data_IF_001792392384
#
_entry.id   IF_001792392384
#
_cell.length_a   1.000
_cell.length_b   1.000
_cell.length_c   1.000
_cell.angle_alpha   90.00
_cell.angle_beta   90.00
_cell.angle_gamma   90.00
#
_symmetry.space_group_name_H-M   'P 1'
#
loop_
_entity.id
_entity.type
_entity.pdbx_description
1 polymer ?
#
# COMPACT_ATOMS: atom_id res chain seq x y z
N UNK A 1 -14.86 14.24 6.07
CA UNK A 1 -13.11 14.19 5.29
C UNK A 1 -12.30 13.48 5.15
N UNK A 2 -12.60 12.03 3.91
CA UNK A 2 -11.68 11.25 2.99
C UNK A 2 -9.94 11.54 3.91
N UNK A 3 -9.57 10.50 4.63
CA UNK A 3 -8.00 10.41 4.94
C UNK A 3 -7.24 10.31 3.16
N UNK A 4 -6.42 11.13 3.10
CA UNK A 4 -5.70 10.88 1.71
C UNK A 4 -4.21 10.48 2.17
N UNK A 5 -3.86 9.43 1.88
CA UNK A 5 -2.58 8.74 2.19
C UNK A 5 -1.81 9.29 1.11
N UNK A 6 -0.45 9.81 1.62
CA UNK A 6 0.45 9.91 0.74
C UNK A 6 1.30 9.20 -0.84
N UNK A 7 0.49 8.26 -0.20
CA UNK A 7 1.04 6.52 -0.93
C UNK A 7 0.23 6.99 -2.60
N UNK A 8 -0.88 7.74 -2.73
CA UNK A 8 -1.33 8.05 -3.89
C UNK A 8 -1.45 9.42 -4.09
N UNK A 9 -0.92 9.78 -5.34
CA UNK A 9 -0.49 10.66 -6.19
C UNK A 9 -2.57 11.30 -6.66
N UNK A 10 -2.87 11.08 -6.67
CA UNK A 10 -4.26 11.04 -7.16
C UNK A 10 -5.67 10.82 -6.10
N UNK A 11 -6.46 11.31 -5.75
CA UNK A 11 -7.89 11.22 -5.30
C UNK A 11 -8.62 9.33 -5.30
N UNK A 12 -8.51 9.76 -6.49
CA UNK A 12 -9.44 8.53 -7.55
C UNK A 12 -8.69 7.16 -6.90
N UNK A 13 -7.75 7.29 -6.61
CA UNK A 13 -6.88 5.80 -5.97
C UNK A 13 -7.28 5.56 -4.76
N UNK A 14 -7.49 6.14 -4.06
CA UNK A 14 -8.07 5.54 -2.91
C UNK A 14 -9.56 5.24 -2.74
N UNK A 15 -10.54 5.15 -3.37
CA UNK A 15 -11.78 4.61 -3.39
C UNK A 15 -11.34 3.03 -4.29
N UNK A 16 -9.83 2.86 -4.59
CA UNK A 16 -9.30 1.53 -4.24
C UNK A 16 -9.21 0.79 -3.69
N UNK A 17 -8.88 1.19 -2.50
CA UNK A 17 -8.28 1.07 -1.16
C UNK A 17 -8.59 -0.05 -0.37
N UNK A 18 -8.19 -1.30 -0.94
CA UNK A 18 -8.91 -3.01 -0.40
C UNK A 18 -8.66 -2.99 1.26
N UNK A 19 -9.91 -2.44 1.93
CA UNK A 19 -10.02 -2.58 3.44
C UNK A 19 -9.69 -4.10 4.03
N UNK A 20 -10.01 -5.00 3.01
CA UNK A 20 -10.14 -6.30 2.61
C UNK A 20 -9.18 -7.16 1.85
N UNK A 21 -7.56 -7.85 2.89
CA UNK A 21 -7.02 -8.79 2.28
C UNK A 21 -7.97 -9.65 1.17
N UNK A 22 -6.78 -9.77 -0.20
CA UNK A 22 -7.29 -11.10 -1.14
C UNK A 22 -6.78 -12.48 -0.42
N UNK A 23 -7.56 -13.35 -0.67
CA UNK A 23 -7.48 -14.67 0.11
C UNK A 23 -6.15 -15.18 -0.68
N UNK A 24 -5.88 -14.92 -1.67
CA UNK A 24 -4.88 -15.73 -2.31
C UNK A 24 -3.61 -15.08 -1.91
N UNK A 25 -3.68 -13.97 -0.32
CA UNK A 25 -2.53 -13.40 0.19
C UNK A 25 -1.73 -14.45 1.30
N UNK A 26 -2.93 -15.18 1.43
CA UNK A 26 -2.56 -16.72 2.52
C UNK A 26 -2.21 -17.52 1.96
N UNK A 27 -2.93 -17.63 0.49
CA UNK A 27 -2.40 -19.14 -0.55
C UNK A 27 -0.92 -19.18 -0.76
N UNK A 28 -0.54 -17.78 -0.84
CA UNK A 28 1.03 -17.31 -1.19
C UNK A 28 1.80 -17.07 -0.29
N UNK A 29 1.34 -17.21 1.12
CA UNK A 29 1.79 -17.09 2.63
C UNK A 29 2.19 -15.64 2.39
N UNK A 30 1.74 -14.83 2.01
CA UNK A 30 2.48 -13.05 1.78
C UNK A 30 1.47 -12.33 3.01
N UNK A 31 0.66 -12.55 3.48
CA UNK A 31 0.15 -12.33 4.82
C UNK A 31 1.10 -12.11 5.90
N UNK A 32 1.94 -13.22 5.84
CA UNK A 32 3.40 -13.37 7.10
C UNK A 32 4.26 -11.78 6.50
N UNK A 33 4.39 -11.79 5.04
CA UNK A 33 5.74 -10.39 5.15
C UNK A 33 4.41 -8.96 5.41
N UNK A 34 3.68 -8.89 4.84
CA UNK A 34 3.06 -8.22 5.38
C UNK A 34 2.69 -7.73 7.19
N UNK A 35 2.14 -9.08 7.95
CA UNK A 35 2.13 -8.55 9.00
C UNK A 35 3.55 -8.44 9.43
N UNK A 36 5.18 -9.05 9.31
CA UNK A 36 6.31 -8.27 9.15
C UNK A 36 6.56 -7.26 9.46
N UNK A 37 6.07 -6.58 8.02
CA UNK A 37 6.24 -4.76 7.43
C UNK A 37 5.38 -4.10 8.63
N UNK A 38 4.60 -4.41 9.24
CA UNK A 38 3.54 -3.45 9.56
C UNK A 38 3.80 -3.85 11.40
N UNK A 39 4.69 -4.96 12.01
CA UNK A 39 4.88 -5.14 13.29
C UNK A 39 5.17 -3.74 13.69
N UNK A 40 4.54 -3.43 14.39
CA UNK A 40 5.15 -1.88 15.25
C UNK A 40 4.51 -0.57 15.01
N UNK A 41 3.54 -0.96 13.90
CA UNK A 41 3.16 0.07 12.96
C UNK A 41 1.51 -0.19 12.88
N UNK A 42 0.82 -0.89 13.84
CA UNK A 42 -0.46 -0.91 13.36
C UNK A 42 -1.38 0.17 14.28
N UNK A 43 -1.26 1.10 14.37
CA UNK A 43 -1.82 2.44 14.81
C UNK A 43 -2.05 2.85 13.34
N UNK A 44 -1.32 2.87 12.51
CA UNK A 44 -1.32 3.18 11.21
C UNK A 44 -2.40 2.49 10.25
N UNK A 45 -2.67 1.89 10.96
CA UNK A 45 -3.95 1.02 9.36
C UNK A 45 -3.13 0.54 8.18
N UNK A 46 -2.16 0.50 7.91
CA UNK A 46 -1.38 0.56 6.78
C UNK A 46 -1.24 -0.38 6.03
N UNK A 47 -1.63 -1.91 6.56
CA UNK A 47 -2.25 -3.11 5.56
C UNK A 47 -3.18 -3.23 4.49
N UNK A 48 -4.04 -1.64 4.81
CA UNK A 48 -4.79 -1.81 3.31
C UNK A 48 -4.35 -1.48 1.88
N UNK A 49 -2.99 -0.24 2.22
CA UNK A 49 -1.91 -0.20 1.14
C UNK A 49 -1.62 -1.41 0.45
N UNK A 50 -1.10 -2.30 0.87
CA UNK A 50 -0.77 -3.42 0.62
C UNK A 50 -1.51 -4.73 -0.32
N UNK A 51 -3.23 -4.42 -0.13
CA UNK A 51 -3.59 -5.27 -0.52
C UNK A 51 -4.05 -4.44 -1.83
N UNK A 52 -3.89 -2.79 -1.73
CA UNK A 52 -4.29 -2.30 -2.95
C UNK A 52 -3.58 -2.51 -4.54
N UNK A 53 -4.44 -2.78 -5.19
CA UNK A 53 -3.55 -2.98 -6.17
C UNK A 53 -3.77 -1.24 -7.26
N UNK A 54 -2.72 -1.09 -7.51
CA UNK A 54 -1.87 0.05 -8.77
C UNK A 54 -1.99 -0.59 -9.79
N UNK A 55 -2.73 -0.42 -10.43
CA UNK A 55 -3.02 -0.96 -12.45
C UNK A 55 -2.47 0.33 -13.10
N UNK A 56 -1.62 1.58 -12.68
CA UNK A 56 -1.45 2.77 -13.26
C UNK A 56 0.15 2.42 -12.92
N UNK A 57 1.31 2.39 -14.05
CA UNK A 57 2.54 2.49 -14.41
C UNK A 57 3.17 3.78 -13.39
N UNK A 58 2.70 4.62 -13.75
CA UNK A 58 3.14 6.17 -12.90
C UNK A 58 2.60 6.29 -11.49
N UNK A 59 1.74 5.61 -10.91
CA UNK A 59 1.28 5.23 -9.71
C UNK A 59 1.98 4.49 -8.83
N UNK A 60 2.58 3.33 -9.65
CA UNK A 60 3.76 2.60 -9.32
C UNK A 60 5.02 3.04 -9.08
N UNK A 61 5.62 3.88 -9.79
CA UNK A 61 6.88 5.00 -10.14
C UNK A 61 6.91 5.45 -8.27
N UNK A 62 5.54 6.49 -8.55
CA UNK A 62 5.73 7.34 -7.54
C UNK A 62 5.53 6.95 -6.60
N UNK A 63 4.39 5.43 -5.87
CA UNK A 63 4.91 4.89 -4.70
C UNK A 63 5.88 4.50 -4.18
N UNK A 64 6.93 3.51 -5.50
CA UNK A 64 8.08 3.32 -4.75
C UNK A 64 8.79 4.60 -4.64
N UNK A 65 8.99 5.27 -5.38
CA UNK A 65 9.38 6.33 -4.70
C UNK A 65 9.74 6.82 -3.23
N UNK A 66 8.40 6.95 -2.73
CA UNK A 66 7.63 7.11 -1.55
C UNK A 66 8.72 6.11 -0.87
N UNK A 67 7.91 4.71 -1.14
CA UNK A 67 9.15 4.09 -0.36
C UNK A 67 10.36 3.91 0.00
N UNK A 68 11.18 4.38 -1.10
CA UNK A 68 12.86 4.11 -1.15
C UNK A 68 13.63 5.69 -1.19
N UNK A 69 12.42 6.19 -1.25
CA UNK A 69 13.00 8.41 -0.83
C UNK A 69 14.03 8.39 -2.16
N UNK A 70 13.97 10.18 -2.15
CA UNK A 70 14.78 10.26 -3.04
C UNK A 70 16.41 10.37 -2.97
N UNK A 71 16.88 9.32 -3.15
CA UNK A 71 17.90 8.54 -2.87
C UNK A 71 18.53 7.98 -4.01
N UNK A 72 18.22 8.47 -5.69
CA UNK A 72 18.84 8.39 -6.93
C UNK A 72 19.25 9.50 -7.74
N UNK A 73 19.78 10.31 -6.99
CA UNK A 73 20.44 12.02 -7.79
C UNK A 73 21.51 12.57 -7.23
#
# INVERSE_FOLDING_TARGET
MTFQSILFEKTDNIEKEALKAPVFLVDLNLDQIVDAMTAGKQEYNSKPFFYTRVDDIDAIKYRRRIFFGYGFG
#
